data_IF_726890878742
#
_entry.id   IF_726890878742
#
_cell.length_a   1.000
_cell.length_b   1.000
_cell.length_c   1.000
_cell.angle_alpha   90.00
_cell.angle_beta   90.00
_cell.angle_gamma   90.00
#
_symmetry.space_group_name_H-M   'P 1'
#
loop_
_entity.id
_entity.type
_entity.pdbx_description
1 polymer ?
#
# COMPACT_ATOMS: atom_id res chain seq x y z
N UNK A 1 1.54 -3.28 0.76
CA UNK A 1 2.65 -4.21 0.53
C UNK A 1 2.96 -3.00 -0.50
N UNK A 2 2.92 -2.23 -1.27
CA UNK A 2 3.42 -1.10 -2.22
C UNK A 2 4.36 0.26 -1.49
N UNK A 3 3.25 0.18 -0.50
CA UNK A 3 3.81 0.84 1.04
C UNK A 3 5.72 0.70 1.66
N UNK A 4 5.57 -0.66 1.62
CA UNK A 4 6.29 -1.52 2.22
C UNK A 4 7.74 -1.45 1.00
N UNK A 5 7.55 -1.42 -0.18
CA UNK A 5 8.30 -1.41 -1.10
C UNK A 5 9.10 0.24 -1.45
N UNK A 6 8.29 1.19 -1.28
CA UNK A 6 8.76 2.21 -1.26
C UNK A 6 9.82 3.07 0.44
N UNK A 7 9.18 1.67 1.17
CA UNK A 7 10.18 2.10 2.18
C UNK A 7 11.84 2.34 1.89
N UNK A 8 12.62 3.38 2.45
CA UNK A 8 13.87 3.40 2.39
C UNK A 8 14.46 2.43 3.93
N UNK A 9 15.43 1.38 3.54
CA UNK A 9 16.11 0.79 4.54
C UNK A 9 16.69 1.86 5.89
N UNK A 10 16.25 2.50 6.91
CA UNK A 10 17.27 2.65 7.87
C UNK A 10 18.24 1.58 8.28
N UNK A 11 19.74 1.97 8.67
CA UNK A 11 20.58 1.07 9.26
C UNK A 11 20.07 1.16 10.68
N UNK A 12 19.36 0.12 11.05
CA UNK A 12 19.10 -0.27 12.46
C UNK A 12 19.28 -1.31 12.56
N UNK A 13 20.85 -1.47 13.52
CA UNK A 13 20.88 -2.75 13.81
C UNK A 13 20.57 -3.56 14.31
N UNK A 14 19.43 -3.59 15.86
CA UNK A 14 18.76 -3.72 16.47
C UNK A 14 17.77 -3.79 16.75
N UNK A 15 16.70 -4.41 16.88
CA UNK A 15 15.12 -4.25 17.39
C UNK A 15 15.01 -4.31 18.76
N UNK A 16 14.09 -2.62 18.81
CA UNK A 16 13.71 -2.22 20.22
C UNK A 16 13.02 -2.89 20.82
N UNK A 17 12.12 -3.50 19.45
CA UNK A 17 10.62 -4.29 19.86
C UNK A 17 10.90 -5.72 19.76
N UNK A 18 11.82 -6.69 20.34
CA UNK A 18 12.34 -7.81 20.05
C UNK A 18 11.25 -8.82 19.83
N UNK A 19 10.01 -8.81 20.75
CA UNK A 19 8.83 -9.62 20.45
C UNK A 19 7.87 -9.29 19.21
N UNK A 20 7.88 -8.36 18.88
CA UNK A 20 7.36 -7.89 17.86
C UNK A 20 7.90 -8.37 16.32
N UNK A 21 9.42 -8.48 17.02
CA UNK A 21 10.10 -9.09 15.99
C UNK A 21 10.18 -10.15 15.50
N UNK A 22 10.38 -11.22 16.81
CA UNK A 22 10.13 -12.34 17.10
C UNK A 22 8.74 -13.05 15.90
N UNK A 23 7.70 -12.08 16.28
CA UNK A 23 6.19 -12.35 16.16
C UNK A 23 6.36 -12.35 14.38
N UNK A 24 7.22 -11.27 13.72
CA UNK A 24 6.99 -10.94 12.40
C UNK A 24 7.85 -12.41 11.70
N UNK A 25 8.88 -12.07 11.89
CA UNK A 25 9.48 -13.91 12.10
C UNK A 25 9.35 -15.05 11.87
N UNK A 26 8.48 -15.14 13.09
CA UNK A 26 7.32 -16.69 12.95
C UNK A 26 6.48 -16.61 11.54
N UNK A 27 5.92 -15.46 11.72
CA UNK A 27 4.70 -15.80 11.16
C UNK A 27 5.12 -15.65 9.15
N UNK A 28 6.18 -14.74 8.81
CA UNK A 28 7.50 -14.99 7.73
C UNK A 28 7.76 -16.56 7.08
N UNK A 29 8.43 -17.56 8.58
CA UNK A 29 8.68 -18.73 8.07
C UNK A 29 7.30 -19.39 8.50
N UNK A 30 6.31 -19.29 8.78
CA UNK A 30 4.92 -20.40 8.65
C UNK A 30 4.17 -20.16 6.83
N UNK A 31 4.65 -18.83 6.34
CA UNK A 31 4.48 -18.98 5.59
C UNK A 31 5.10 -20.18 4.17
N UNK A 32 6.17 -20.21 4.47
CA UNK A 32 6.72 -21.69 3.78
C UNK A 32 6.15 -22.84 3.98
N UNK A 33 5.89 -22.95 5.29
CA UNK A 33 5.48 -24.51 5.89
C UNK A 33 3.88 -24.38 5.37
N UNK A 34 3.17 -23.08 5.09
CA UNK A 34 1.98 -23.54 4.82
C UNK A 34 1.70 -23.46 3.48
N UNK A 35 2.84 -22.86 2.44
CA UNK A 35 2.88 -23.47 1.20
C UNK A 35 3.33 -24.97 0.72
N UNK A 36 4.30 -25.38 1.61
CA UNK A 36 4.42 -26.95 1.62
C UNK A 36 3.56 -27.99 1.95
N UNK A 37 2.86 -27.51 2.81
CA UNK A 37 1.38 -27.71 3.36
C UNK A 37 0.15 -27.88 2.93
N UNK A 38 0.12 -28.55 1.21
CA UNK A 38 -0.56 -28.49 0.48
C UNK A 38 -1.13 -27.26 -0.10
N UNK A 39 -0.59 -26.74 -0.46
CA UNK A 39 -0.85 -25.42 -0.58
C UNK A 39 -1.60 -24.32 0.04
N UNK A 40 -1.65 -24.66 1.01
CA UNK A 40 -2.31 -24.02 2.06
C UNK A 40 -2.21 -22.05 1.89
N UNK A 41 -2.71 -21.99 0.60
CA UNK A 41 -2.88 -20.09 0.51
C UNK A 41 -3.37 -19.42 1.23
N UNK A 42 -4.43 -19.95 2.21
CA UNK A 42 -5.57 -19.14 2.96
C UNK A 42 -4.95 -18.97 4.50
N UNK A 43 -3.75 -20.09 5.00
CA UNK A 43 -3.24 -19.79 6.09
C UNK A 43 -2.26 -18.72 5.82
N UNK A 44 -1.43 -18.59 4.53
CA UNK A 44 -0.34 -17.70 3.98
C UNK A 44 -0.97 -16.31 3.71
N UNK A 45 -2.37 -16.33 2.89
CA UNK A 45 -2.81 -14.59 3.32
C UNK A 45 -3.30 -14.25 4.13
N UNK A 46 -3.48 -15.64 5.76
CA UNK A 46 -3.82 -14.96 6.76
C UNK A 46 -2.79 -14.36 7.89
N UNK A 47 -1.44 -14.89 7.29
CA UNK A 47 -0.63 -14.59 7.85
C UNK A 47 0.41 -12.99 7.11
N UNK A 48 -0.26 -13.13 5.92
CA UNK A 48 0.25 -11.84 5.43
C UNK A 48 -0.43 -10.53 5.54
N UNK A 49 -1.89 -11.08 6.16
CA UNK A 49 -2.89 -9.84 6.88
C UNK A 49 -2.49 -9.34 7.94
N UNK A 50 -2.38 -10.01 8.69
CA UNK A 50 -1.95 -10.21 10.30
C UNK A 50 -0.58 -9.42 10.34
N UNK A 51 0.61 -9.04 9.43
CA UNK A 51 1.95 -8.30 8.96
C UNK A 51 1.51 -6.95 8.86
N UNK A 52 0.14 -6.77 7.54
CA UNK A 52 0.02 -4.86 7.24
C UNK A 52 -0.25 -4.30 8.37
N UNK A 53 -0.78 -4.46 9.50
CA UNK A 53 -0.82 -3.58 10.45
C UNK A 53 0.32 -3.02 11.25
N UNK A 54 0.98 -3.82 11.35
CA UNK A 54 2.71 -3.18 11.37
C UNK A 54 3.54 -2.95 10.49
N UNK A 55 2.90 -3.30 9.25
CA UNK A 55 3.74 -2.32 8.06
C UNK A 55 3.11 -0.50 7.89
N UNK A 56 1.60 -0.57 8.30
CA UNK A 56 1.09 0.43 8.43
C UNK A 56 1.40 1.36 9.42
N UNK A 57 1.94 0.88 10.70
CA UNK A 57 1.98 1.34 11.91
C UNK A 57 3.37 2.10 11.95
N UNK A 58 4.54 1.29 10.73
CA UNK A 58 5.78 1.74 10.86
C UNK A 58 5.39 2.62 9.78
N UNK A 59 4.54 2.90 8.67
CA UNK A 59 4.78 3.98 7.53
C UNK A 59 3.74 5.18 8.10
N UNK A 60 3.07 5.02 8.94
CA UNK A 60 2.18 6.14 9.47
C UNK A 60 3.43 7.00 10.43
N UNK A 61 4.01 6.33 10.86
CA UNK A 61 5.11 7.07 12.11
C UNK A 61 4.91 6.86 13.36
N UNK A 62 3.27 5.90 13.34
CA UNK A 62 2.56 5.67 14.77
C UNK A 62 3.59 5.24 15.44
N UNK A 63 4.78 3.85 15.34
CA UNK A 63 5.73 3.31 15.27
C UNK A 63 7.23 4.06 15.21
N UNK A 64 8.44 4.25 15.74
CA UNK A 64 9.68 4.57 15.22
C UNK A 64 10.25 3.66 14.67
N UNK A 65 11.34 3.90 13.69
CA UNK A 65 11.73 2.85 12.69
C UNK A 65 12.78 1.87 13.26
N UNK A 66 13.14 2.13 14.43
CA UNK A 66 13.83 1.20 15.60
C UNK A 66 13.20 0.04 15.63
N UNK A 67 11.98 0.14 15.71
CA UNK A 67 10.67 -1.00 15.80
C UNK A 67 11.26 -2.25 15.33
N UNK A 68 11.78 -2.62 14.25
CA UNK A 68 11.88 -3.38 13.85
C UNK A 68 13.69 -3.60 13.21
N UNK A 69 14.37 -4.32 12.95
CA UNK A 69 15.84 -4.73 12.60
C UNK A 69 15.90 -4.15 10.90
N UNK A 70 16.26 -3.49 10.56
CA UNK A 70 16.72 -3.47 9.07
C UNK A 70 16.76 -4.67 7.97
N UNK A 71 17.10 -6.03 8.69
CA UNK A 71 17.66 -7.54 7.95
C UNK A 71 16.17 -8.00 7.95
N UNK A 72 14.93 -7.51 9.28
CA UNK A 72 13.71 -8.00 9.67
C UNK A 72 12.71 -7.47 8.34
N UNK A 73 12.70 -6.44 8.49
CA UNK A 73 12.13 -5.04 7.28
C UNK A 73 12.89 -5.56 5.96
N UNK A 74 13.71 -6.05 5.41
CA UNK A 74 14.85 -6.42 4.19
C UNK A 74 13.48 -8.04 3.89
N UNK A 75 14.02 -8.74 5.02
CA UNK A 75 12.88 -10.11 4.90
C UNK A 75 11.72 -10.24 4.78
N UNK A 76 11.09 -9.26 5.43
CA UNK A 76 9.58 -8.60 5.05
C UNK A 76 9.22 -8.45 3.80
N UNK A 77 9.97 -7.36 2.81
CA UNK A 77 10.20 -6.76 1.62
C UNK A 77 10.36 -8.10 0.63
N UNK A 78 11.41 -9.09 0.34
CA UNK A 78 11.37 -10.36 -0.10
C UNK A 78 10.23 -11.08 -0.06
N UNK A 79 9.92 -11.74 1.14
CA UNK A 79 9.22 -12.77 1.56
C UNK A 79 7.30 -11.75 0.80
N UNK A 80 6.60 -10.76 1.13
CA UNK A 80 5.68 -10.16 0.55
C UNK A 80 5.89 -10.00 -1.32
N UNK A 81 6.77 -9.57 -1.88
CA UNK A 81 6.77 -9.55 -3.39
C UNK A 81 7.13 -10.94 -4.03
N UNK A 82 7.80 -11.80 -3.20
CA UNK A 82 7.81 -13.25 -3.91
C UNK A 82 6.25 -14.12 -3.77
N UNK A 83 5.96 -13.89 -2.57
CA UNK A 83 4.07 -14.90 -2.10
C UNK A 83 3.19 -13.97 -3.16
N UNK A 84 3.70 -12.31 -3.16
CA UNK A 84 1.94 -12.11 -3.73
C UNK A 84 2.27 -11.79 -5.10
N UNK A 85 3.30 -11.05 -5.51
CA UNK A 85 3.63 -11.16 -7.40
C UNK A 85 3.76 -12.47 -7.85
N UNK A 86 4.64 -13.03 -7.58
CA UNK A 86 5.66 -14.32 -7.88
C UNK A 86 5.04 -15.64 -7.87
N UNK A 87 4.60 -15.86 -6.39
CA UNK A 87 3.81 -17.09 -6.27
C UNK A 87 2.48 -17.13 -6.46
N UNK A 88 1.24 -16.00 -5.89
CA UNK A 88 -0.31 -15.75 -6.40
C UNK A 88 -0.40 -15.43 -7.21
N UNK A 89 0.50 -14.99 -8.03
CA UNK A 89 0.29 -13.85 -9.08
C UNK A 89 -0.62 -12.55 -8.97
N UNK A 90 -0.65 -12.07 -7.72
CA UNK A 90 -1.69 -10.73 -7.09
C UNK A 90 -0.54 -9.32 -8.24
N UNK A 91 -0.81 -9.31 -9.47
CA UNK A 91 -0.38 -8.21 -9.77
C UNK A 91 -1.30 -7.08 -9.88
N UNK A 92 -1.31 -6.22 -9.24
CA UNK A 92 -1.75 -5.40 -9.46
C UNK A 92 -1.71 -4.43 -11.41
N UNK A 93 -2.51 -5.71 -11.75
CA UNK A 93 -3.03 -5.41 -13.21
C UNK A 93 -4.26 -4.21 -13.46
N UNK A 94 -3.63 -2.78 -13.20
CA UNK A 94 -4.10 -1.71 -13.34
C UNK A 94 -3.47 -1.56 -14.86
N UNK A 95 -4.38 -1.90 -15.77
CA UNK A 95 -4.22 -1.72 -17.26
C UNK A 95 -4.09 -0.29 -17.26
N UNK A 96 -3.05 0.19 -16.95
CA UNK A 96 -2.84 1.33 -17.67
C UNK A 96 -3.11 2.06 -18.95
N UNK A 97 -4.66 1.35 -19.14
CA UNK A 97 -5.30 2.25 -20.42
C UNK A 97 -4.92 3.97 -20.52
N UNK A 98 -4.19 3.80 -21.42
CA UNK A 98 -3.48 5.02 -22.32
C UNK A 98 -2.90 6.12 -21.18
N UNK A 99 -1.34 6.35 -21.41
CA UNK A 99 -1.42 7.51 -20.83
C UNK A 99 -1.86 8.94 -20.90
N UNK A 100 -2.54 8.80 -21.75
CA UNK A 100 -3.47 9.74 -22.24
C UNK A 100 -4.63 9.92 -21.16
N UNK A 101 -5.25 9.08 -21.05
CA UNK A 101 -6.62 9.19 -19.95
C UNK A 101 -6.08 9.22 -18.63
N UNK A 102 -4.48 8.66 -18.15
CA UNK A 102 -4.37 9.28 -16.84
C UNK A 102 -4.15 10.71 -17.40
N UNK A 103 -3.41 11.28 -18.42
CA UNK A 103 -3.15 12.90 -18.29
C UNK A 103 -4.43 13.95 -18.26
N UNK A 104 -5.62 13.22 -18.72
CA UNK A 104 -6.88 13.86 -18.98
C UNK A 104 -7.41 14.09 -17.07
N UNK A 105 -6.89 12.95 -16.79
CA UNK A 105 -7.41 12.75 -14.89
C UNK A 105 -6.43 13.18 -14.24
N UNK A 106 -5.46 13.58 -14.52
CA UNK A 106 -4.59 14.89 -13.69
C UNK A 106 -4.91 16.38 -13.83
N UNK A 107 -5.67 16.82 -15.17
CA UNK A 107 -5.88 17.97 -15.26
C UNK A 107 -7.58 18.30 -14.60
N UNK A 108 -8.47 16.95 -14.74
CA UNK A 108 -9.24 17.53 -14.28
C UNK A 108 -9.42 17.32 -12.33
N UNK A 109 -7.96 16.04 -12.06
CA UNK A 109 -7.51 16.57 -10.36
C UNK A 109 -7.51 18.19 -10.07
N UNK A 110 -6.56 18.99 -11.49
CA UNK A 110 -6.00 20.08 -11.13
C UNK A 110 -7.19 21.27 -10.97
N UNK A 111 -8.32 20.96 -11.98
CA UNK A 111 -8.88 21.74 -12.22
C UNK A 111 -10.11 21.60 -10.95
N UNK A 112 -9.95 20.79 -10.43
CA UNK A 112 -10.69 20.49 -8.76
C UNK A 112 -10.21 21.24 -7.82
N UNK A 113 -8.44 21.13 -7.84
CA UNK A 113 -7.75 21.93 -6.54
C UNK A 113 -8.01 23.23 -6.97
N UNK A 114 -7.93 23.85 -8.19
CA UNK A 114 -7.94 25.66 -8.32
C UNK A 114 -9.48 25.95 -8.01
N UNK A 115 -10.62 25.04 -8.43
CA UNK A 115 -11.77 25.64 -8.20
C UNK A 115 -11.79 25.65 -6.57
N UNK A 116 -11.15 24.90 -5.66
CA UNK A 116 -11.56 24.61 -4.17
C UNK A 116 -10.15 26.12 -3.68
N UNK A 117 -9.38 26.28 -4.32
CA UNK A 117 -8.30 27.21 -3.75
C UNK A 117 -9.09 28.71 -4.36
N UNK A 118 -9.64 28.85 -5.30
CA UNK A 118 -10.68 29.78 -5.42
C UNK A 118 -11.81 29.97 -5.01
N UNK A 119 -12.64 29.28 -4.04
CA UNK A 119 -13.29 28.94 -2.92
C UNK A 119 -15.06 28.40 -4.08
N UNK A 120 -14.35 28.00 -4.77
CA UNK A 120 -15.75 27.99 -5.99
C UNK A 120 -15.81 25.82 -5.84
N UNK A 121 -16.63 25.82 -4.71
CA UNK A 121 -16.88 24.83 -4.51
C UNK A 121 -18.02 23.74 -5.00
N UNK A 122 -18.84 24.57 -5.87
CA UNK A 122 -19.71 24.23 -6.77
C UNK A 122 -18.79 23.52 -7.96
N UNK A 123 -18.34 24.06 -8.17
CA UNK A 123 -17.07 23.61 -9.41
C UNK A 123 -16.50 22.42 -9.13
N UNK A 124 -15.92 22.53 -7.62
CA UNK A 124 -15.28 21.17 -7.21
C UNK A 124 -16.16 19.90 -6.75
N UNK A 125 -17.05 20.60 -6.45
CA UNK A 125 -18.17 19.08 -6.30
C UNK A 125 -19.11 18.56 -7.56
N UNK A 126 -18.73 19.33 -8.52
CA UNK A 126 -19.66 18.92 -9.77
C UNK A 126 -18.56 17.98 -10.66
N UNK A 127 -16.88 18.12 -10.79
CA UNK A 127 -16.26 17.39 -11.06
C UNK A 127 -16.11 16.20 -10.15
N UNK A 128 -15.82 15.84 -9.08
CA UNK A 128 -16.13 15.06 -8.15
C UNK A 128 -17.92 14.16 -7.90
N UNK A 129 -18.88 14.91 -8.36
CA UNK A 129 -20.05 13.85 -8.66
C UNK A 129 -19.82 13.07 -10.13
N UNK A 130 -19.29 14.06 -11.16
CA UNK A 130 -19.43 13.35 -12.35
C UNK A 130 -18.54 12.12 -12.70
N UNK A 131 -17.38 12.88 -12.09
CA UNK A 131 -16.42 11.32 -11.92
C UNK A 131 -16.79 9.95 -11.01
N UNK A 132 -17.38 10.53 -9.96
CA UNK A 132 -18.18 9.65 -8.90
C UNK A 132 -19.45 8.38 -9.80
N UNK A 133 -20.28 9.19 -10.76
CA UNK A 133 -20.96 8.47 -11.79
C UNK A 133 -20.59 7.73 -12.91
N UNK A 134 -19.43 8.14 -13.21
CA UNK A 134 -18.34 7.14 -14.04
C UNK A 134 -17.69 6.24 -13.83
N UNK A 135 -17.68 6.06 -12.29
CA UNK A 135 -17.46 4.85 -11.86
C UNK A 135 -15.77 5.17 -11.12
N UNK A 136 -15.34 6.47 -11.17
CA UNK A 136 -13.94 6.83 -10.81
C UNK A 136 -14.25 7.83 -9.48
N UNK A 137 -13.61 7.21 -7.89
CA UNK A 137 -13.72 7.72 -6.74
C UNK A 137 -12.51 8.31 -6.97
N UNK A 138 -12.39 9.87 -6.61
CA UNK A 138 -11.51 10.41 -5.67
C UNK A 138 -11.18 10.39 -4.42
N UNK A 139 -10.26 10.59 -4.06
CA UNK A 139 -9.45 10.38 -2.69
C UNK A 139 -8.34 11.15 -2.32
N UNK A 140 -8.49 12.44 -1.48
CA UNK A 140 -7.85 12.88 -0.82
C UNK A 140 -6.89 12.20 -0.08
N UNK A 141 -5.45 11.85 0.20
CA UNK A 141 -4.40 11.89 0.27
C UNK A 141 -3.96 12.81 1.61
N UNK A 142 -3.25 12.31 2.85
CA UNK A 142 -3.05 13.11 3.99
C UNK A 142 -2.18 14.58 3.89
N UNK A 143 -1.67 13.94 2.33
CA UNK A 143 -0.18 14.71 1.91
C UNK A 143 -0.76 15.74 0.99
N UNK A 144 -2.03 16.27 0.86
CA UNK A 144 -2.31 16.71 -0.19
C UNK A 144 -2.41 16.49 -1.61
N UNK A 145 -2.50 15.27 -1.82
CA UNK A 145 -2.48 14.60 -2.97
C UNK A 145 -3.68 13.71 -3.36
N UNK A 146 -4.67 14.35 -4.40
CA UNK A 146 -5.69 13.16 -4.47
C UNK A 146 -4.91 12.09 -6.00
N UNK A 147 -4.88 10.88 -5.10
CA UNK A 147 -5.50 9.81 -5.66
C UNK A 147 -6.80 9.33 -6.36
N UNK A 148 -6.83 8.44 -7.51
CA UNK A 148 -8.45 8.03 -7.95
C UNK A 148 -8.05 6.72 -7.92
N UNK A 149 -9.31 6.25 -7.89
CA UNK A 149 -9.54 4.64 -8.07
C UNK A 149 -10.99 4.63 -9.23
N UNK A 150 -10.66 3.60 -9.95
CA UNK A 150 -11.49 3.14 -11.12
C UNK A 150 -12.25 1.54 -10.40
N UNK A 151 -13.46 2.26 -10.28
CA UNK A 151 -14.17 0.78 -9.41
C UNK A 151 -14.94 0.01 -10.82
#
# INVERSE_FOLDING_TARGET
YELLMKFTLPEVPVAKAPELATKVIKLLGELDEFMNDDFNTAKVMANLFEIVPVINAIHDKHLPYDVLSSATLGMMKSYFSDYLENILGLHNNHNVEDGKLGGVMNLLIELRKDARMKKDYATSDKIRNQLQQLGIALKDEKDGNISYTVN
#
